data_IF_989871901420
#
_entry.id   IF_989871901420
#
_cell.length_a   1.000
_cell.length_b   1.000
_cell.length_c   1.000
_cell.angle_alpha   90.00
_cell.angle_beta   90.00
_cell.angle_gamma   90.00
#
_symmetry.space_group_name_H-M   'P 1'
#
loop_
_entity.id
_entity.type
_entity.pdbx_description
1 polymer ?
#
# COMPACT_ATOMS: atom_id res chain seq x y z
N UNK A 1 7.46 8.52 -2.08
CA UNK A 1 6.72 9.88 -2.50
C UNK A 1 5.63 9.43 -2.77
N UNK A 2 4.86 10.91 -3.17
CA UNK A 2 3.52 10.58 -3.40
C UNK A 2 3.52 12.07 -4.69
N UNK A 3 1.60 11.59 -5.56
CA UNK A 3 1.62 12.07 -6.93
C UNK A 3 1.38 14.07 -6.40
N UNK A 4 1.40 14.48 -5.70
CA UNK A 4 0.93 15.48 -5.04
C UNK A 4 2.23 16.39 -5.12
N UNK A 5 3.52 15.87 -5.21
CA UNK A 5 5.23 16.03 -5.01
C UNK A 5 5.73 16.03 -6.47
N UNK A 6 4.98 15.59 -7.53
CA UNK A 6 5.88 16.13 -8.65
C UNK A 6 4.70 17.18 -9.50
N UNK A 7 6.12 17.91 -10.14
CA UNK A 7 5.21 18.69 -11.24
C UNK A 7 5.51 18.71 -12.36
N UNK A 8 4.23 18.30 -13.34
CA UNK A 8 4.03 17.97 -14.54
C UNK A 8 4.26 19.09 -16.02
N UNK A 9 4.64 18.69 -17.32
CA UNK A 9 4.84 19.92 -17.65
C UNK A 9 3.41 20.31 -18.73
N UNK A 10 3.32 21.54 -18.66
CA UNK A 10 1.55 22.03 -19.09
C UNK A 10 1.56 21.86 -20.01
N UNK A 11 2.50 21.64 -21.51
CA UNK A 11 2.26 21.24 -22.72
C UNK A 11 2.11 19.19 -22.91
N UNK A 12 2.99 18.94 -21.79
CA UNK A 12 3.10 17.28 -21.91
C UNK A 12 2.72 16.52 -20.61
N UNK A 13 1.51 16.89 -19.90
CA UNK A 13 1.28 15.79 -18.45
C UNK A 13 1.62 15.03 -18.76
N UNK A 14 1.64 14.19 -19.54
CA UNK A 14 2.58 12.80 -19.02
C UNK A 14 4.03 12.78 -18.67
N UNK A 15 4.69 14.41 -18.70
CA UNK A 15 6.05 14.09 -18.32
C UNK A 15 6.31 14.60 -16.98
N UNK A 16 6.75 14.58 -15.95
CA UNK A 16 7.24 14.65 -14.84
C UNK A 16 8.65 15.38 -15.29
N UNK A 17 8.57 17.05 -14.46
CA UNK A 17 9.55 18.11 -14.95
C UNK A 17 10.23 18.16 -13.86
N UNK A 18 9.58 17.88 -12.52
CA UNK A 18 10.43 18.15 -10.97
C UNK A 18 9.73 17.00 -10.38
N UNK A 19 10.31 16.61 -9.04
CA UNK A 19 9.80 16.40 -7.39
C UNK A 19 10.47 17.12 -6.88
N UNK A 20 9.04 17.23 -5.81
CA UNK A 20 9.22 17.87 -4.92
C UNK A 20 9.66 17.33 -3.56
N UNK A 21 9.57 18.38 -2.29
CA UNK A 21 9.39 17.33 -0.99
C UNK A 21 10.34 16.52 -0.68
N UNK A 22 12.06 16.76 -0.53
CA UNK A 22 13.10 16.14 -0.30
C UNK A 22 13.27 16.22 1.02
N UNK A 23 12.36 16.75 2.49
CA UNK A 23 12.93 17.15 3.74
C UNK A 23 13.08 15.72 4.21
N UNK A 24 12.34 14.71 3.75
CA UNK A 24 12.63 12.96 4.43
C UNK A 24 13.27 12.33 3.72
N UNK A 25 14.81 12.70 2.64
CA UNK A 25 14.92 12.01 1.94
C UNK A 25 16.27 11.49 2.62
N UNK A 26 15.95 9.88 2.27
CA UNK A 26 17.27 9.32 2.95
C UNK A 26 17.67 8.45 2.19
N UNK A 27 19.04 7.52 2.76
CA UNK A 27 19.12 6.16 2.19
C UNK A 27 18.82 4.58 3.06
N UNK A 28 18.00 3.82 1.52
CA UNK A 28 17.20 3.05 2.35
C UNK A 28 16.86 1.97 0.89
N UNK A 29 16.38 1.01 1.53
CA UNK A 29 15.57 -0.10 0.77
C UNK A 29 14.47 0.48 -0.53
N UNK A 30 14.95 0.58 -1.72
CA UNK A 30 13.65 0.92 -2.58
C UNK A 30 12.65 1.09 -2.63
N UNK A 31 11.78 -0.32 -2.23
CA UNK A 31 10.81 -1.02 -1.93
C UNK A 31 10.13 -0.57 -0.91
N UNK A 32 10.82 -0.04 0.02
CA UNK A 32 9.98 0.38 1.22
C UNK A 32 9.40 1.85 0.96
N UNK A 33 10.24 2.68 -0.34
CA UNK A 33 9.30 3.58 -0.86
C UNK A 33 8.05 3.49 -1.58
N UNK A 34 8.34 2.41 -2.62
CA UNK A 34 7.17 1.70 -3.09
C UNK A 34 6.07 1.10 -2.69
N UNK A 35 6.48 0.72 -1.44
CA UNK A 35 5.07 0.40 -0.41
C UNK A 35 4.58 1.35 -0.08
N UNK A 36 5.48 2.35 0.40
CA UNK A 36 4.93 3.67 1.28
C UNK A 36 4.33 4.45 0.16
N UNK A 37 4.51 4.23 -1.14
CA UNK A 37 3.54 5.27 -2.20
C UNK A 37 2.59 4.11 -2.44
N UNK A 38 2.74 3.17 -2.66
CA UNK A 38 1.19 2.29 -2.57
C UNK A 38 0.30 2.03 -1.66
N UNK A 39 0.59 2.77 -0.61
CA UNK A 39 0.07 2.66 0.76
C UNK A 39 -1.41 3.53 0.63
N UNK A 40 -0.47 5.06 0.21
CA UNK A 40 -2.05 5.65 -0.58
C UNK A 40 -2.66 5.37 -2.07
N UNK A 41 -1.95 4.56 -2.35
CA UNK A 41 -2.73 3.94 -3.14
C UNK A 41 -4.41 3.52 -3.47
N UNK A 42 -5.28 4.30 -3.88
CA UNK A 42 -6.99 3.60 -3.54
C UNK A 42 -6.91 3.31 -4.88
N UNK A 43 -7.93 2.08 -5.18
CA UNK A 43 -8.09 1.49 -6.74
C UNK A 43 -9.77 1.46 -6.04
N UNK A 44 -10.06 1.24 -7.43
CA UNK A 44 -11.79 1.17 -7.31
C UNK A 44 -12.60 0.21 -6.91
N UNK A 45 -11.83 -0.94 -6.70
CA UNK A 45 -12.19 -2.25 -5.82
C UNK A 45 -11.69 -1.81 -4.45
N UNK A 46 -11.65 -0.97 -4.05
CA UNK A 46 -11.30 -1.21 -2.48
C UNK A 46 -12.89 -1.04 -2.18
N UNK A 47 -12.91 -1.09 -0.29
CA UNK A 47 -13.99 -1.11 0.71
C UNK A 47 -14.18 0.88 0.72
N UNK A 48 -15.59 0.79 1.13
CA UNK A 48 -16.09 1.92 1.03
C UNK A 48 -15.49 3.28 1.83
N UNK A 49 -14.69 2.53 3.23
CA UNK A 49 -13.77 3.21 3.88
C UNK A 49 -12.21 3.87 3.91
N UNK A 50 -12.22 3.08 2.59
CA UNK A 50 -10.49 3.29 1.78
C UNK A 50 -10.94 4.11 0.86
N UNK A 51 -11.63 3.92 -0.16
CA UNK A 51 -12.35 5.02 -1.11
C UNK A 51 -12.84 6.62 -0.09
N UNK A 52 -13.33 6.86 0.94
CA UNK A 52 -13.46 7.53 1.31
C UNK A 52 -12.25 8.58 2.22
N UNK A 53 -10.79 7.54 2.11
CA UNK A 53 -9.72 8.13 2.40
C UNK A 53 -9.02 8.49 1.01
N UNK A 54 -9.45 8.51 0.31
CA UNK A 54 -8.73 8.92 -1.28
C UNK A 54 -8.42 10.57 -0.87
N UNK A 55 -6.98 10.42 -1.84
CA UNK A 55 -6.12 11.89 -1.57
C UNK A 55 -5.59 11.88 -3.00
N UNK A 56 -5.35 11.05 -3.90
CA UNK A 56 -5.38 10.89 -5.06
C UNK A 56 -6.09 10.22 -6.03
N UNK A 57 -5.96 10.99 -7.41
CA UNK A 57 -7.09 10.14 -8.74
C UNK A 57 -6.90 8.66 -9.05
N UNK A 58 -6.21 8.12 -7.87
CA UNK A 58 -5.53 6.91 -8.41
C UNK A 58 -6.82 5.70 -8.72
N UNK A 59 -8.08 5.96 -8.50
CA UNK A 59 -9.16 4.72 -8.62
C UNK A 59 -10.04 5.10 -9.52
N UNK A 60 -9.49 6.13 -10.98
CA UNK A 60 -10.08 6.60 -12.20
C UNK A 60 -9.36 5.79 -13.05
N UNK A 61 -10.43 5.65 -14.09
CA UNK A 61 -10.25 4.36 -15.32
C UNK A 61 -9.20 4.83 -15.80
N UNK A 62 -7.97 3.78 -16.49
CA UNK A 62 -7.11 3.87 -17.22
C UNK A 62 -5.61 4.15 -16.36
N UNK A 63 -6.04 3.88 -14.57
CA UNK A 63 -4.77 4.22 -13.93
C UNK A 63 -4.40 2.36 -13.36
N UNK A 64 -3.17 2.33 -13.73
CA UNK A 64 -2.67 1.18 -13.16
C UNK A 64 -3.00 0.40 -11.96
N UNK A 65 -3.68 -0.90 -11.80
CA UNK A 65 -4.02 -1.37 -10.21
C UNK A 65 -2.63 -1.12 -9.71
N UNK A 66 -2.50 -1.68 -8.16
CA UNK A 66 -1.20 -1.86 -7.27
C UNK A 66 -0.22 -2.76 -8.16
N UNK A 67 -0.88 -4.22 -8.16
CA UNK A 67 0.02 -5.01 -8.81
C UNK A 67 0.53 -4.67 -9.98
N UNK A 68 -0.27 -3.94 -11.05
CA UNK A 68 0.57 -3.04 -12.36
C UNK A 68 1.78 -2.71 -12.07
N UNK A 69 1.71 -1.73 -10.93
CA UNK A 69 2.45 -0.72 -10.42
C UNK A 69 3.93 -1.50 -10.17
N UNK A 70 3.67 -2.24 -9.38
CA UNK A 70 4.78 -2.97 -8.88
C UNK A 70 5.44 -3.68 -9.71
N UNK A 71 4.37 -4.60 -10.72
CA UNK A 71 4.90 -5.18 -11.35
C UNK A 71 5.87 -4.49 -12.54
N UNK A 72 5.39 -3.06 -13.42
CA UNK A 72 5.87 -2.36 -13.74
C UNK A 72 7.58 -1.89 -13.50
N UNK A 73 7.64 -1.66 -12.03
CA UNK A 73 8.27 -0.87 -11.01
C UNK A 73 9.89 -2.05 -10.97
N UNK A 74 9.54 -3.42 -11.12
CA UNK A 74 10.45 -4.70 -10.77
C UNK A 74 10.74 -4.70 -12.14
N UNK A 75 9.81 -4.88 -13.42
CA UNK A 75 10.80 -4.82 -14.84
C UNK A 75 11.47 -3.96 -15.17
N UNK A 76 11.11 -2.20 -14.29
CA UNK A 76 12.11 -1.24 -15.16
C UNK A 76 13.57 -1.00 -13.95
N UNK A 77 13.62 -1.82 -13.01
CA UNK A 77 14.41 -1.62 -11.90
C UNK A 77 15.43 -3.20 -12.09
N UNK A 78 14.73 -4.11 -12.72
CA UNK A 78 15.81 -5.59 -12.65
C UNK A 78 15.53 -6.18 -11.28
N UNK A 79 14.69 -5.52 -10.15
CA UNK A 79 14.55 -5.97 -9.09
C UNK A 79 13.88 -7.40 -8.53
N UNK A 80 13.62 -7.83 -7.66
CA UNK A 80 13.13 -9.14 -7.56
C UNK A 80 12.65 -8.42 -6.11
N UNK A 81 11.57 -9.18 -5.51
CA UNK A 81 10.33 -9.33 -4.34
C UNK A 81 10.17 -10.70 -4.06
N UNK A 82 10.76 -11.59 -3.31
CA UNK A 82 10.43 -12.57 -2.72
C UNK A 82 9.33 -12.39 -1.72
N UNK A 83 9.21 -11.70 -1.13
CA UNK A 83 7.86 -11.25 -0.31
C UNK A 83 7.27 -9.77 -0.39
N UNK A 84 6.92 -9.41 -1.67
CA UNK A 84 6.05 -8.19 -1.70
C UNK A 84 5.00 -7.97 -0.49
N UNK A 85 4.31 -8.85 0.31
CA UNK A 85 3.84 -9.17 1.30
C UNK A 85 4.00 -7.77 2.29
N UNK A 86 5.47 -8.21 2.88
CA UNK A 86 6.59 -7.59 3.77
C UNK A 86 6.05 -6.23 3.76
N UNK A 87 6.47 -5.43 2.23
CA UNK A 87 6.54 -3.87 1.73
C UNK A 87 5.49 -2.96 1.45
N UNK A 88 4.04 -4.23 1.33
CA UNK A 88 2.70 -3.57 1.38
C UNK A 88 2.32 -3.50 2.43
N UNK A 89 2.61 -4.34 3.54
CA UNK A 89 2.26 -3.83 5.07
C UNK A 89 3.32 -2.80 5.53
N UNK A 90 4.55 -2.94 5.41
CA UNK A 90 5.35 -2.14 5.87
C UNK A 90 4.52 -0.30 5.63
N UNK A 91 4.34 -0.64 4.31
CA UNK A 91 3.51 0.49 3.62
C UNK A 91 2.41 1.20 4.36
N UNK A 92 1.67 0.51 4.77
CA UNK A 92 0.20 0.53 5.32
C UNK A 92 0.68 0.80 7.03
N UNK A 93 1.57 0.62 7.36
CA UNK A 93 1.96 0.75 9.29
C UNK A 93 2.45 1.82 9.16
N UNK A 94 3.16 2.38 8.56
CA UNK A 94 3.98 3.99 8.43
C UNK A 94 2.85 4.60 7.98
N UNK A 95 1.68 4.56 6.97
CA UNK A 95 0.58 5.37 6.84
C UNK A 95 -0.21 5.34 7.99
N UNK A 96 -0.58 4.41 8.81
CA UNK A 96 -1.46 4.05 10.12
C UNK A 96 -0.68 5.10 11.13
N UNK A 97 0.65 5.15 11.27
CA UNK A 97 1.56 5.92 12.31
C UNK A 97 1.55 7.30 12.07
N UNK A 98 1.42 7.93 10.89
CA UNK A 98 1.61 9.11 9.99
C UNK A 98 -0.30 9.72 10.46
N UNK A 99 -1.01 8.68 10.07
CA UNK A 99 -2.43 9.07 10.56
C UNK A 99 -3.01 9.38 11.90
N UNK A 100 -2.14 8.23 12.96
CA UNK A 100 -2.37 8.62 14.42
C UNK A 100 -1.72 9.83 14.97
N UNK A 101 -0.76 9.87 14.31
CA UNK A 101 0.07 10.79 14.57
C UNK A 101 -0.97 12.45 14.41
N UNK A 102 -1.39 12.36 13.39
CA UNK A 102 -2.42 13.54 12.94
C UNK A 102 -3.34 13.68 13.46
N UNK A 103 -4.13 12.55 14.12
CA UNK A 103 -5.45 12.20 14.63
C UNK A 103 -4.81 12.35 16.79
N UNK A 104 -3.62 12.57 16.82
CA UNK A 104 -3.11 12.58 18.58
C UNK A 104 -3.17 13.90 18.56
N UNK A 105 -2.71 14.86 17.37
CA UNK A 105 -2.45 16.40 17.42
C UNK A 105 -4.00 16.73 17.63
N UNK A 106 -5.10 15.99 16.97
CA UNK A 106 -6.33 16.62 16.91
C UNK A 106 -6.93 16.56 18.12
N UNK A 107 -7.06 15.48 18.76
CA UNK A 107 -7.27 14.99 20.03
C UNK A 107 -6.92 16.12 21.06
N UNK A 108 -6.00 16.37 21.27
CA UNK A 108 -4.72 17.30 22.08
C UNK A 108 -5.30 18.57 21.98
N UNK A 109 -6.24 18.74 20.95
CA UNK A 109 -6.50 20.24 20.83
C UNK A 109 -5.28 21.13 19.77
N UNK A 110 -4.18 20.66 19.46
CA UNK A 110 -2.48 20.87 18.78
C UNK A 110 -3.74 21.52 17.83
N UNK A 111 -4.34 20.88 16.72
CA UNK A 111 -5.26 21.32 15.71
C UNK A 111 -6.66 21.28 15.96
N UNK A 112 -6.94 21.81 15.25
CA UNK A 112 -8.70 22.30 15.22
C UNK A 112 -9.71 21.80 13.91
N UNK A 113 -8.85 21.64 13.08
CA UNK A 113 -9.09 21.30 11.44
C UNK A 113 -10.11 19.73 11.60
N UNK A 114 -11.14 19.97 11.21
CA UNK A 114 -12.28 18.99 11.82
C UNK A 114 -12.17 17.58 10.23
N UNK A 115 -11.50 17.94 9.84
CA UNK A 115 -11.01 16.57 8.59
C UNK A 115 -10.15 15.41 9.20
N UNK A 116 -9.51 16.04 10.49
CA UNK A 116 -8.92 14.94 11.59
C UNK A 116 -9.59 14.30 12.38
N UNK A 117 -11.42 14.59 12.92
CA UNK A 117 -12.03 14.22 13.85
C UNK A 117 -12.25 12.93 13.50
N UNK A 118 -12.48 11.94 12.06
CA UNK A 118 -12.45 10.87 12.09
C UNK A 118 -11.34 9.80 11.84
N UNK A 119 -10.00 10.63 11.95
CA UNK A 119 -8.93 9.60 11.27
C UNK A 119 -8.68 8.58 12.01
N UNK A 120 -8.95 8.25 13.14
CA UNK A 120 -9.65 6.69 13.83
C UNK A 120 -9.62 5.61 13.30
N UNK A 121 -11.12 6.09 12.54
CA UNK A 121 -11.33 5.12 11.88
C UNK A 121 -10.71 4.71 10.37
N UNK A 122 -10.38 5.84 9.87
CA UNK A 122 -9.01 5.32 8.41
C UNK A 122 -8.04 4.77 9.66
N UNK A 123 -7.10 4.95 10.56
CA UNK A 123 -6.11 4.35 11.21
C UNK A 123 -6.75 2.83 11.30
N UNK A 124 -8.06 2.37 11.78
CA UNK A 124 -8.72 1.10 12.12
C UNK A 124 -8.89 0.35 10.84
N UNK A 125 -9.18 0.72 9.13
CA UNK A 125 -9.49 0.23 8.08
C UNK A 125 -7.76 -0.27 7.51
N UNK A 126 -6.94 1.27 7.86
CA UNK A 126 -5.51 0.39 7.46
C UNK A 126 -4.99 -0.87 8.07
N UNK A 127 -5.39 -0.74 9.48
CA UNK A 127 -4.99 -2.01 10.36
C UNK A 127 -5.32 -3.16 9.61
N UNK A 128 -6.71 -2.99 9.60
CA UNK A 128 -7.60 -4.41 9.11
C UNK A 128 -7.00 -5.13 7.90
N UNK A 129 -6.70 -4.25 6.58
CA UNK A 129 -5.99 -4.60 5.44
C UNK A 129 -4.67 -5.08 5.51
N UNK A 130 -4.03 -4.61 6.66
CA UNK A 130 -2.43 -4.79 6.79
C UNK A 130 -2.96 -6.44 7.50
N UNK A 131 -3.59 -6.68 8.85
CA UNK A 131 -4.12 -7.95 9.05
C UNK A 131 -4.54 -9.22 7.70
N UNK A 132 -5.37 -8.53 6.91
CA UNK A 132 -5.85 -9.48 5.62
C UNK A 132 -4.71 -9.95 4.92
N UNK A 133 -3.72 -8.61 4.44
CA UNK A 133 -2.85 -8.89 3.87
C UNK A 133 -1.63 -10.27 4.65
N UNK A 134 -1.59 -9.59 5.96
CA UNK A 134 -0.88 -11.16 6.19
C UNK A 134 -0.94 -12.08 6.61
N UNK A 135 -2.55 -12.37 6.92
CA UNK A 135 -3.40 -13.39 6.97
C UNK A 135 -3.08 -14.41 5.63
N UNK A 136 -3.52 -13.32 4.16
CA UNK A 136 -3.38 -14.05 3.18
C UNK A 136 -1.87 -14.76 2.54
N UNK A 137 -0.75 -13.78 3.40
CA UNK A 137 0.34 -14.60 3.08
C UNK A 137 0.91 -15.53 3.46
N UNK A 138 0.47 -15.74 5.15
CA UNK A 138 0.48 -16.99 5.96
C UNK A 138 -0.40 -18.32 5.43
N UNK A 139 -1.29 -17.89 4.79
CA UNK A 139 -2.48 -19.18 3.96
C UNK A 139 -1.21 -19.66 3.03
N UNK A 140 -0.79 -18.65 2.26
CA UNK A 140 -0.02 -19.18 1.26
C UNK A 140 1.10 -19.69 1.49
N UNK A 141 2.04 -19.52 2.39
CA UNK A 141 2.78 -20.38 2.91
C UNK A 141 2.33 -21.84 3.70
N UNK A 142 1.25 -21.70 4.52
CA UNK A 142 0.82 -23.02 4.80
C UNK A 142 0.45 -24.18 3.51
N UNK A 143 0.01 -23.20 2.45
CA UNK A 143 -0.50 -24.10 1.10
C UNK A 143 0.73 -24.62 0.09
N UNK A 144 1.84 -23.90 0.72
CA UNK A 144 3.23 -24.36 -0.15
C UNK A 144 3.76 -25.42 0.26
N UNK A 145 3.82 -26.36 -0.88
CA UNK A 145 3.47 -27.57 -1.00
C UNK A 145 4.49 -28.91 0.09
N UNK A 146 5.59 -28.55 0.37
CA UNK A 146 6.41 -28.64 1.13
C UNK A 146 6.66 -29.19 2.66
N UNK A 147 5.39 -28.49 3.09
CA UNK A 147 5.30 -28.34 4.92
C UNK A 147 4.67 -29.66 5.08
N UNK A 148 3.51 -30.42 4.08
CA UNK A 148 2.80 -30.66 4.94
C UNK A 148 3.10 -32.44 5.23
N UNK A 149 2.68 -32.89 6.41
CA UNK A 149 2.83 -34.35 6.43
C UNK A 149 2.51 -35.17 5.12
N UNK A 150 3.18 -36.21 4.47
CA UNK A 150 3.23 -36.99 3.70
C UNK A 150 1.60 -37.37 3.31
N UNK A 151 0.92 -37.91 4.71
CA UNK A 151 -0.06 -38.29 4.34
C UNK A 151 -1.32 -37.23 3.93
N UNK A 152 -1.63 -35.99 4.52
CA UNK A 152 -1.92 -34.74 3.60
C UNK A 152 -2.20 -34.04 1.95
N UNK A 153 -1.16 -34.55 1.90
CA UNK A 153 0.14 -34.26 0.38
C UNK A 153 -1.31 -35.01 -0.60
N UNK A 154 -1.23 -36.27 -0.24
CA UNK A 154 -2.20 -37.50 -1.40
C UNK A 154 -3.65 -36.92 -1.23
N UNK A 155 -4.57 -36.30 -0.20
CA UNK A 155 -5.51 -35.91 -0.13
C UNK A 155 -5.68 -34.44 -0.37
N UNK A 156 -4.36 -33.65 -0.51
CA UNK A 156 -5.12 -31.99 -1.57
C UNK A 156 -4.67 -32.52 -3.27
N UNK A 157 -4.35 -33.96 -3.07
CA UNK A 157 -4.03 -34.35 -5.18
C UNK A 157 -5.33 -35.05 -5.55
N UNK A 158 -6.61 -35.11 -4.37
CA UNK A 158 -8.15 -35.36 -5.07
C UNK A 158 -9.25 -34.58 -4.70
N UNK A 159 -8.69 -33.42 -4.83
CA UNK A 159 -9.66 -32.29 -4.31
C UNK A 159 -9.23 -31.04 -5.63
N UNK A 160 -7.97 -31.18 -6.32
CA UNK A 160 -8.27 -30.55 -7.81
C UNK A 160 -8.52 -30.83 -8.84
N UNK A 161 -9.85 -30.35 -9.40
CA UNK A 161 -10.30 -30.98 -11.22
C UNK A 161 -8.62 -30.64 -11.49
#
# INVERSE_FOLDING_TARGET
WRFDNVVLDPEQPTKVIGVLDWEMATLGDPLMDLGSALAYWVQADDNKIMRQSRRQPTHLEGIMTREEVVNYYLQKTGMDSSNWTFYEVFGLFRLAGIAQQIYYRYYHKQTDNPAFKNFWIIIHAIHARALKLIAKHEALRVVDKNTLPKPIQSLAERWVP
#
